data_IF_766571669179
#
_entry.id   IF_766571669179
#
_cell.length_a   1.000
_cell.length_b   1.000
_cell.length_c   1.000
_cell.angle_alpha   90.00
_cell.angle_beta   90.00
_cell.angle_gamma   90.00
#
_symmetry.space_group_name_H-M   'P 1'
#
loop_
_entity.id
_entity.type
_entity.pdbx_description
1 polymer ?
#
# COMPACT_ATOMS: atom_id res chain seq x y z
N UNK A 1 5.17 9.75 9.24
CA UNK A 1 5.36 9.01 8.66
C UNK A 1 5.14 7.29 9.19
N UNK A 2 4.58 6.53 9.08
CA UNK A 2 4.51 5.69 10.37
C UNK A 2 4.68 4.24 9.16
N UNK A 3 5.32 3.52 9.49
CA UNK A 3 6.05 2.31 8.43
C UNK A 3 5.84 1.10 9.09
N UNK A 4 5.10 -0.01 8.67
CA UNK A 4 4.66 -1.44 8.59
C UNK A 4 5.66 -2.18 7.66
N UNK A 5 5.99 -2.99 8.49
CA UNK A 5 6.78 -4.25 7.39
C UNK A 5 5.87 -5.35 8.01
N UNK A 6 5.74 -6.61 7.23
CA UNK A 6 5.53 -7.68 7.53
C UNK A 6 6.70 -8.67 6.74
N UNK A 7 6.61 -10.02 6.99
CA UNK A 7 8.11 -10.63 5.98
C UNK A 7 8.47 -10.39 4.82
N UNK A 8 7.02 -9.82 3.99
CA UNK A 8 7.66 -9.51 2.56
C UNK A 8 7.04 -8.47 2.12
N UNK A 9 5.86 -7.66 2.85
CA UNK A 9 5.08 -6.50 2.57
C UNK A 9 5.90 -4.89 3.66
N UNK A 10 5.89 -4.15 2.41
CA UNK A 10 6.44 -2.93 3.32
C UNK A 10 4.45 -1.69 3.45
N UNK A 11 4.52 -1.00 4.21
CA UNK A 11 3.16 -0.36 4.18
C UNK A 11 4.13 1.07 4.70
N UNK A 12 3.27 2.31 3.76
CA UNK A 12 4.34 3.25 4.55
C UNK A 12 3.04 4.03 4.78
N UNK A 13 2.58 4.54 5.49
CA UNK A 13 1.40 5.82 5.85
C UNK A 13 2.15 6.75 5.78
N UNK A 14 0.95 8.05 5.65
CA UNK A 14 1.17 9.45 6.16
C UNK A 14 -0.49 9.82 6.66
N UNK A 15 -0.92 9.71 7.78
CA UNK A 15 -2.14 10.14 8.27
C UNK A 15 -2.12 11.69 8.45
N UNK A 16 -0.59 12.63 8.35
CA UNK A 16 -1.04 14.20 8.49
C UNK A 16 -1.76 14.50 6.65
N UNK A 17 -0.97 13.09 5.43
CA UNK A 17 -1.63 13.56 4.24
C UNK A 17 -3.23 12.72 4.07
N UNK A 18 -3.66 12.03 5.03
CA UNK A 18 -4.46 10.98 4.94
C UNK A 18 -3.83 9.95 3.60
N UNK A 19 -3.20 9.69 3.27
CA UNK A 19 -2.50 8.86 2.04
C UNK A 19 -1.51 8.03 2.89
N UNK A 20 -1.50 6.57 2.20
CA UNK A 20 -0.75 5.80 2.52
C UNK A 20 -0.29 4.44 1.00
N UNK A 21 0.75 3.84 1.37
CA UNK A 21 0.61 2.34 0.39
C UNK A 21 1.33 1.49 0.51
N UNK A 22 1.23 0.51 0.36
CA UNK A 22 1.49 -0.88 0.57
C UNK A 22 2.65 -1.17 -0.82
N UNK A 23 3.55 -1.63 -0.71
CA UNK A 23 4.53 -2.06 -1.57
C UNK A 23 4.60 -4.02 -1.72
N UNK A 24 3.99 -4.36 -2.68
CA UNK A 24 3.76 -5.81 -2.94
C UNK A 24 5.34 -6.50 -2.74
N UNK A 25 5.06 -7.90 -2.31
CA UNK A 25 6.96 -8.03 -2.59
C UNK A 25 7.02 -8.61 -4.15
N UNK A 26 8.43 -9.12 -4.57
CA UNK A 26 8.11 -9.65 -6.14
C UNK A 26 7.60 -11.30 -5.94
N UNK A 27 6.91 -11.04 -6.94
CA UNK A 27 6.22 -12.59 -6.65
C UNK A 27 7.02 -13.95 -7.05
N UNK A 28 8.74 -13.80 -7.52
CA UNK A 28 9.46 -14.60 -7.54
C UNK A 28 10.02 -14.85 -6.12
N UNK A 29 9.79 -14.10 -5.64
CA UNK A 29 10.57 -13.69 -4.08
C UNK A 29 9.03 -14.65 -2.78
N UNK A 30 8.57 -15.78 -3.50
CA UNK A 30 7.41 -16.09 -2.65
C UNK A 30 7.69 -17.61 -2.31
N UNK A 31 8.30 -17.85 -1.27
CA UNK A 31 8.35 -18.62 -0.38
C UNK A 31 6.95 -19.96 -0.38
N UNK A 32 6.82 -21.07 -0.99
CA UNK A 32 5.92 -21.98 -0.85
C UNK A 32 6.83 -23.24 -0.37
N UNK A 33 5.82 -23.44 0.86
CA UNK A 33 6.23 -24.22 2.23
C UNK A 33 5.53 -25.12 1.47
N UNK A 34 5.58 -25.98 0.16
CA UNK A 34 5.36 -27.15 0.20
C UNK A 34 4.04 -27.75 -0.15
N UNK A 35 3.06 -26.82 -0.14
CA UNK A 35 1.52 -26.94 -0.86
C UNK A 35 1.17 -25.78 -0.99
N UNK A 36 -0.16 -25.03 -0.91
CA UNK A 36 -0.99 -24.14 -1.80
C UNK A 36 -0.80 -22.78 -0.91
N UNK A 37 -0.62 -23.02 0.29
CA UNK A 37 -0.35 -21.82 1.07
C UNK A 37 1.70 -21.24 0.93
N UNK A 38 1.68 -19.81 0.63
CA UNK A 38 2.82 -19.47 0.75
C UNK A 38 3.51 -18.12 1.55
N UNK A 39 4.12 -18.00 1.64
CA UNK A 39 4.73 -16.92 2.95
C UNK A 39 4.12 -15.68 2.88
N UNK A 40 4.04 -15.46 1.06
CA UNK A 40 3.29 -14.08 0.68
C UNK A 40 1.89 -14.00 1.54
N UNK A 41 0.86 -15.10 1.02
CA UNK A 41 -1.00 -15.18 1.35
C UNK A 41 -0.60 -15.04 2.87
N UNK A 42 0.01 -15.32 4.07
CA UNK A 42 0.27 -15.57 5.39
C UNK A 42 0.74 -14.05 5.91
N UNK A 43 1.49 -13.57 4.86
CA UNK A 43 1.95 -12.32 5.62
C UNK A 43 1.28 -10.79 4.89
N UNK A 44 0.21 -11.28 3.63
CA UNK A 44 -0.75 -10.19 3.45
C UNK A 44 -1.73 -10.14 4.33
N UNK A 45 -2.54 -11.40 4.89
CA UNK A 45 -3.24 -11.89 6.04
C UNK A 45 -3.09 -10.93 7.62
N UNK A 46 -1.90 -11.11 7.62
CA UNK A 46 -1.34 -10.47 8.97
C UNK A 46 -1.39 -8.53 8.65
N UNK A 47 -0.58 -8.59 7.46
CA UNK A 47 -1.35 -6.65 6.86
C UNK A 47 -2.22 -6.65 6.85
N UNK A 48 -3.10 -7.08 6.40
CA UNK A 48 -4.56 -6.42 6.87
C UNK A 48 -5.17 -6.08 8.16
N UNK A 49 -4.82 -6.55 8.57
CA UNK A 49 -5.05 -7.01 10.14
C UNK A 49 -5.12 -5.99 10.50
N UNK A 50 -3.06 -5.39 10.55
CA UNK A 50 -2.59 -4.69 11.33
C UNK A 50 -3.31 -3.14 10.52
N UNK A 51 -3.56 -3.10 9.16
CA UNK A 51 -3.83 -2.06 8.60
C UNK A 51 -5.80 -1.38 9.09
N UNK A 52 -6.07 -2.61 9.15
CA UNK A 52 -7.44 -2.52 9.80
C UNK A 52 -7.46 -2.00 11.30
N UNK A 53 -6.90 -2.11 11.90
CA UNK A 53 -6.43 -1.88 13.33
C UNK A 53 -6.12 -0.27 13.43
N UNK A 54 -5.40 0.02 12.47
CA UNK A 54 -5.07 1.57 12.36
C UNK A 54 -5.70 2.17 11.73
N UNK A 55 -7.02 1.29 11.67
CA UNK A 55 -8.12 2.74 10.60
C UNK A 55 -7.81 2.81 9.51
N UNK A 56 -7.01 1.74 9.00
CA UNK A 56 -6.47 1.69 7.22
C UNK A 56 -7.47 0.72 6.62
N UNK A 57 -7.50 1.38 5.20
CA UNK A 57 -7.97 -0.09 3.93
C UNK A 57 -7.53 0.31 2.48
N UNK A 58 -7.00 -0.54 1.77
CA UNK A 58 -7.12 -0.55 1.03
C UNK A 58 -7.85 0.80 -0.49
N UNK A 59 -7.12 1.10 -1.43
CA UNK A 59 -8.24 1.37 -2.32
C UNK A 59 -8.20 0.60 -3.59
N UNK A 60 -9.62 0.59 -4.05
CA UNK A 60 -10.93 -0.44 -4.26
C UNK A 60 -10.81 -0.23 -5.92
N UNK A 61 -10.53 -0.82 -7.12
CA UNK A 61 -11.03 -0.42 -8.40
C UNK A 61 -12.43 -0.10 -8.52
N UNK A 62 -12.85 -0.39 -9.79
CA UNK A 62 -13.99 -0.33 -10.26
C UNK A 62 -14.94 -2.05 -10.30
N UNK A 63 -14.27 -2.50 -9.99
CA UNK A 63 -14.43 -4.30 -9.54
C UNK A 63 -14.46 -4.50 -8.03
N UNK A 64 -14.04 -3.86 -7.43
CA UNK A 64 -13.99 -3.77 -5.74
C UNK A 64 -12.14 -4.61 -5.42
N UNK A 65 -12.07 -4.98 -6.24
CA UNK A 65 -10.35 -5.54 -6.18
C UNK A 65 -9.54 -4.38 -5.46
N UNK A 66 -8.51 -4.92 -4.75
CA UNK A 66 -7.35 -3.88 -4.87
C UNK A 66 -6.38 -3.51 -6.14
N UNK A 67 -6.75 -2.48 -5.86
CA UNK A 67 -6.00 -0.95 -6.87
C UNK A 67 -4.54 -1.48 -7.33
N UNK A 68 -3.73 -1.32 -8.52
CA UNK A 68 -2.64 -1.58 -8.03
C UNK A 68 -2.47 0.02 -8.71
N UNK A 69 -1.05 0.79 -7.51
CA UNK A 69 -1.43 2.41 -8.36
C UNK A 69 -0.11 2.89 -9.00
N UNK A 70 1.21 2.03 -9.05
CA UNK A 70 2.32 2.23 -9.21
C UNK A 70 2.69 0.72 -9.41
N UNK A 71 3.97 0.47 -10.23
CA UNK A 71 5.13 -0.20 -10.13
C UNK A 71 6.38 0.36 -9.75
N UNK A 72 7.00 -0.30 -8.99
CA UNK A 72 8.39 0.24 -8.55
C UNK A 72 9.12 -0.33 -9.88
N UNK A 73 10.98 -0.01 -9.99
CA UNK A 73 11.98 0.20 -11.07
C UNK A 73 11.83 -1.73 -10.97
N UNK A 74 11.60 -2.26 -9.90
CA UNK A 74 12.37 -3.64 -9.89
C UNK A 74 11.16 -4.51 -9.92
N UNK A 75 9.80 -3.84 -10.53
CA UNK A 75 8.67 -4.39 -10.98
C UNK A 75 7.76 -5.35 -9.70
N UNK A 76 7.90 -4.66 -8.55
CA UNK A 76 6.88 -4.80 -7.03
C UNK A 76 5.57 -3.72 -7.63
N UNK A 77 4.36 -4.05 -7.22
CA UNK A 77 3.17 -3.40 -6.83
C UNK A 77 3.45 -2.68 -5.93
N UNK A 78 2.42 -1.46 -5.99
CA UNK A 78 2.34 -0.23 -5.08
C UNK A 78 0.74 -0.81 -4.89
N UNK A 79 0.15 -0.73 -4.18
CA UNK A 79 -1.18 -1.00 -4.22
C UNK A 79 -1.38 0.63 -3.04
N UNK A 80 -2.58 1.45 -3.09
CA UNK A 80 -3.13 2.62 -2.57
C UNK A 80 -3.75 2.42 -1.16
N UNK A 81 -3.44 3.31 -0.10
CA UNK A 81 -4.52 3.01 1.30
C UNK A 81 -5.30 4.47 1.17
N UNK A 82 -6.04 3.97 1.96
CA UNK A 82 -6.67 5.69 2.74
C UNK A 82 -7.48 5.47 4.02
N UNK A 83 -6.91 6.22 5.02
CA UNK A 83 -7.47 6.15 6.27
C UNK A 83 -8.70 5.86 6.39
N UNK A 84 -9.32 5.10 6.93
CA UNK A 84 -10.99 4.49 7.27
C UNK A 84 -11.40 6.00 8.38
N UNK A 85 -11.31 6.92 7.63
CA UNK A 85 -12.57 7.68 8.25
C UNK A 85 -14.03 7.23 8.24
N UNK A 86 -14.39 7.00 9.64
CA UNK A 86 -15.46 7.01 9.54
C UNK A 86 -16.53 8.01 9.02
N UNK A 87 -17.01 7.74 7.46
CA UNK A 87 -17.93 8.24 6.59
C UNK A 87 -18.79 8.96 7.56
N UNK A 88 -18.49 10.25 7.77
CA UNK A 88 -19.51 11.25 7.97
C UNK A 88 -19.97 12.75 7.11
N UNK A 89 -19.31 12.14 5.97
CA UNK A 89 -20.23 12.99 5.01
C UNK A 89 -20.62 11.68 3.74
N UNK A 90 -22.36 11.91 3.31
CA UNK A 90 -22.67 11.20 2.47
C UNK A 90 -22.20 11.89 1.16
N UNK A 91 -21.01 12.75 0.87
CA UNK A 91 -20.67 13.29 -0.07
C UNK A 91 -19.61 12.74 -0.93
N UNK A 92 -20.14 12.30 -2.38
CA UNK A 92 -19.44 11.34 -3.18
C UNK A 92 -18.04 12.64 -3.50
N UNK A 93 -16.83 11.97 -3.18
CA UNK A 93 -15.44 12.55 -3.47
C UNK A 93 -15.49 13.76 -4.57
N UNK A 94 -15.26 14.98 -5.00
CA UNK A 94 -15.49 15.70 -6.19
C UNK A 94 -13.87 14.96 -6.88
N UNK A 95 -13.93 15.35 -8.37
CA UNK A 95 -12.95 15.41 -9.40
C UNK A 95 -11.89 15.48 -8.49
N UNK A 96 -11.66 16.78 -7.65
CA UNK A 96 -10.69 17.33 -7.25
C UNK A 96 -9.99 16.80 -5.94
N UNK A 97 -10.90 16.35 -5.41
CA UNK A 97 -10.45 15.43 -4.15
C UNK A 97 -9.72 13.98 -4.72
N UNK A 98 -10.52 13.48 -5.55
CA UNK A 98 -9.70 12.38 -6.08
C UNK A 98 -8.25 12.93 -6.59
N UNK A 99 -8.00 14.28 -7.62
CA UNK A 99 -6.82 14.46 -7.92
C UNK A 99 -5.97 14.47 -6.80
N UNK A 100 -6.29 15.29 -6.02
CA UNK A 100 -5.46 15.92 -4.76
C UNK A 100 -5.04 14.69 -3.99
N UNK A 101 -5.35 13.53 -4.01
CA UNK A 101 -5.37 12.35 -3.61
C UNK A 101 -4.43 11.43 -4.07
N UNK A 102 -4.59 11.35 -5.69
CA UNK A 102 -3.86 10.66 -6.70
C UNK A 102 -2.22 11.51 -6.28
N UNK A 103 -2.31 12.54 -6.53
CA UNK A 103 -1.28 13.18 -6.47
C UNK A 103 -0.31 13.12 -4.74
N UNK A 104 -1.37 12.87 -3.77
CA UNK A 104 0.00 12.59 -2.40
C UNK A 104 0.14 11.29 -2.50
N UNK A 105 -0.38 10.25 -3.05
CA UNK A 105 -0.10 8.90 -3.83
C UNK A 105 1.20 9.02 -4.01
N UNK A 106 0.76 9.61 -5.09
CA UNK A 106 2.73 9.67 -6.11
C UNK A 106 3.70 10.18 -5.85
N UNK A 107 3.56 11.45 -4.83
CA UNK A 107 4.30 12.00 -3.75
C UNK A 107 5.28 11.18 -3.05
N UNK A 108 4.35 9.88 -2.46
CA UNK A 108 4.65 8.86 -1.60
C UNK A 108 5.67 8.12 -1.93
N UNK A 109 5.18 7.24 -2.96
CA UNK A 109 5.50 6.07 -3.93
C UNK A 109 7.13 6.70 -4.40
N UNK A 110 7.28 8.11 -5.07
CA UNK A 110 8.70 8.79 -5.06
C UNK A 110 9.41 9.17 -3.97
N UNK A 111 8.99 9.11 -2.82
CA UNK A 111 9.51 9.49 -1.28
C UNK A 111 10.69 8.01 -1.12
N UNK A 112 9.87 7.23 -1.48
CA UNK A 112 9.85 5.69 -0.78
C UNK A 112 11.19 5.07 -2.12
N UNK A 113 10.73 5.11 -3.38
CA UNK A 113 11.42 4.91 -3.78
C UNK A 113 12.96 5.80 -4.15
N UNK A 114 13.29 6.54 -3.46
CA UNK A 114 14.31 7.33 -3.06
C UNK A 114 15.04 6.75 -2.61
N UNK A 115 14.27 6.58 -1.25
CA UNK A 115 15.06 5.93 0.19
C UNK A 115 15.65 4.56 -0.09
N UNK A 116 14.61 3.67 -0.72
CA UNK A 116 14.94 2.12 -1.47
C UNK A 116 16.38 2.36 -2.04
N UNK A 117 16.80 3.23 -2.89
CA UNK A 117 17.71 3.36 -3.91
C UNK A 117 19.10 3.86 -3.27
N UNK A 118 18.44 4.54 -2.44
CA UNK A 118 20.07 5.05 -1.33
C UNK A 118 20.58 4.04 -1.04
N UNK A 119 19.88 3.45 -0.05
CA UNK A 119 20.35 1.68 0.79
C UNK A 119 21.16 0.98 0.23
N UNK A 120 20.75 0.54 -1.10
CA UNK A 120 21.68 -0.41 -1.93
C UNK A 120 22.83 0.15 -2.43
N UNK A 121 23.20 1.19 -2.39
CA UNK A 121 24.37 1.95 -2.92
C UNK A 121 25.66 2.13 -2.18
N UNK A 122 25.21 1.59 -0.58
CA UNK A 122 26.35 1.29 0.27
C UNK A 122 26.89 0.06 0.51
#
# INVERSE_FOLDING_TARGET
MDIFTTGAHVAVLDPMHGAGIVVAPLTSDDLRMGGPESLHAADWTSLVRRLADSAWTFLEDDWEDVAVIAHMPDGRKVHGLYPLHVATSDETPTTADEQDYALRLARLVTTYAEQTTTETRD
#
